data_IF_041847504874
#
_entry.id   IF_041847504874
#
_cell.length_a   1.000
_cell.length_b   1.000
_cell.length_c   1.000
_cell.angle_alpha   90.00
_cell.angle_beta   90.00
_cell.angle_gamma   90.00
#
_symmetry.space_group_name_H-M   'P 1'
#
loop_
_entity.id
_entity.type
_entity.pdbx_description
1 polymer ?
#
# COMPACT_ATOMS: atom_id res chain seq x y z
N UNK A 1 22.97 -12.40 -1.24
CA UNK A 1 21.89 -11.75 -0.78
C UNK A 1 22.62 -10.50 0.31
N UNK A 2 22.06 -9.73 -0.72
CA UNK A 2 22.33 -8.00 0.01
C UNK A 2 21.40 -8.22 1.42
N UNK A 3 21.72 -7.89 2.51
CA UNK A 3 21.04 -7.51 3.37
C UNK A 3 20.00 -6.66 3.37
N UNK A 4 19.01 -6.27 3.59
CA UNK A 4 17.96 -5.24 3.62
C UNK A 4 18.45 -4.19 4.87
N UNK A 5 19.39 -3.06 3.98
CA UNK A 5 19.17 -2.32 5.35
C UNK A 5 18.33 -1.22 6.20
N UNK A 6 18.56 -1.44 7.12
CA UNK A 6 17.54 -0.59 8.14
C UNK A 6 17.66 1.21 8.09
N UNK A 7 16.29 1.08 7.67
CA UNK A 7 15.73 2.45 7.08
C UNK A 7 15.79 3.37 8.81
N UNK A 8 15.66 2.73 9.56
CA UNK A 8 15.58 3.56 10.82
C UNK A 8 14.17 4.00 11.16
N UNK A 9 12.73 3.99 10.27
CA UNK A 9 11.66 3.95 10.11
C UNK A 9 10.86 3.26 11.14
N UNK A 10 10.01 3.60 12.09
CA UNK A 10 9.66 2.60 12.57
C UNK A 10 7.62 2.83 12.80
N UNK A 11 6.66 2.36 12.43
CA UNK A 11 4.92 2.68 12.78
C UNK A 11 4.97 2.08 14.14
N UNK A 12 4.33 2.91 14.81
CA UNK A 12 3.53 2.22 16.10
C UNK A 12 2.17 2.56 16.06
N UNK A 13 1.09 2.35 16.50
CA UNK A 13 0.11 2.76 16.67
C UNK A 13 0.00 4.22 17.56
N UNK A 14 -0.73 5.45 16.87
CA UNK A 14 -1.06 6.52 17.60
C UNK A 14 -1.91 6.64 18.82
N UNK A 15 -0.99 5.76 19.80
CA UNK A 15 -1.74 6.06 20.98
C UNK A 15 -1.46 7.17 21.81
N UNK A 16 -2.50 7.68 22.57
CA UNK A 16 -2.21 8.96 23.37
C UNK A 16 -3.42 9.41 23.88
N UNK A 17 -3.46 10.95 24.79
CA UNK A 17 -4.71 11.63 24.70
C UNK A 17 -5.26 13.00 23.82
N UNK A 18 -6.02 12.54 23.22
CA UNK A 18 -6.44 14.20 22.97
C UNK A 18 -7.45 14.92 23.43
N UNK A 19 -7.53 16.10 23.97
CA UNK A 19 -8.74 16.48 24.75
C UNK A 19 -9.22 15.86 26.17
N UNK A 20 -8.33 15.09 26.72
CA UNK A 20 -8.03 14.21 28.14
C UNK A 20 -8.34 12.80 27.75
N UNK A 21 -8.58 12.52 26.38
CA UNK A 21 -9.61 11.12 26.56
C UNK A 21 -7.70 10.10 25.98
N UNK A 22 -8.12 9.01 26.53
CA UNK A 22 -6.95 8.09 25.36
C UNK A 22 -7.58 7.47 24.53
N UNK A 23 -6.62 7.17 23.72
CA UNK A 23 -7.04 6.70 22.47
C UNK A 23 -5.88 5.32 22.22
N UNK A 24 -6.58 4.55 21.40
CA UNK A 24 -6.11 3.21 20.60
C UNK A 24 -4.87 3.73 19.51
N UNK A 25 -5.20 4.43 18.75
CA UNK A 25 -4.77 4.93 17.85
C UNK A 25 -5.82 4.26 16.39
N UNK A 26 -6.55 3.38 16.95
CA UNK A 26 -7.70 2.71 15.97
C UNK A 26 -9.14 3.55 16.26
N UNK A 27 -9.55 3.79 15.02
CA UNK A 27 -10.55 4.63 15.13
C UNK A 27 -12.23 3.69 14.29
N UNK A 28 -13.04 3.08 14.60
CA UNK A 28 -13.62 2.24 14.46
C UNK A 28 -15.06 3.05 13.86
N UNK A 29 -15.53 3.10 12.38
CA UNK A 29 -16.64 3.55 12.06
C UNK A 29 -17.42 2.69 11.24
N UNK A 30 -18.58 2.91 11.92
CA UNK A 30 -20.15 2.57 11.53
C UNK A 30 -20.47 2.77 9.99
N UNK A 31 -20.38 2.13 9.13
CA UNK A 31 -21.14 2.33 7.58
C UNK A 31 -22.08 1.66 7.08
N UNK A 32 -23.32 2.44 6.30
CA UNK A 32 -23.85 1.27 5.19
C UNK A 32 -23.06 1.28 4.29
N UNK A 33 -21.98 1.59 3.44
CA UNK A 33 -21.26 0.88 2.67
C UNK A 33 -20.88 -0.27 2.24
N UNK A 34 -21.48 -1.27 1.69
CA UNK A 34 -20.65 -2.72 1.81
C UNK A 34 -19.56 -2.67 0.91
N UNK A 35 -19.10 -2.48 -0.15
CA UNK A 35 -17.84 -2.01 -1.03
C UNK A 35 -17.33 -0.87 -1.42
N UNK A 36 -16.08 -0.61 -0.72
CA UNK A 36 -15.43 0.56 -1.84
C UNK A 36 -14.53 0.00 -2.97
N UNK A 37 -14.42 1.39 -3.81
CA UNK A 37 -13.27 0.92 -4.88
C UNK A 37 -12.59 1.86 -4.62
N UNK A 38 -11.13 2.47 -5.45
CA UNK A 38 -10.45 3.54 -5.46
C UNK A 38 -10.88 4.93 -5.66
N UNK A 39 -11.73 4.96 -5.44
CA UNK A 39 -11.77 6.77 -5.67
C UNK A 39 -11.65 7.48 -4.58
N UNK A 40 -11.17 7.04 -3.24
CA UNK A 40 -10.94 7.84 -2.08
C UNK A 40 -11.98 8.07 -1.53
N UNK A 41 -13.64 6.96 -1.57
CA UNK A 41 -14.69 7.29 -0.98
C UNK A 41 -14.64 7.37 0.36
N UNK A 42 -13.99 6.13 1.03
CA UNK A 42 -13.87 5.42 2.15
C UNK A 42 -12.70 6.68 2.86
N UNK A 43 -12.23 6.99 2.60
CA UNK A 43 -11.72 8.79 3.01
C UNK A 43 -12.44 10.05 3.14
N UNK A 44 -13.44 9.74 2.99
CA UNK A 44 -14.67 10.73 3.48
C UNK A 44 -16.07 10.45 4.48
N UNK A 45 -15.66 11.26 5.36
CA UNK A 45 -17.14 10.91 6.32
C UNK A 45 -18.35 11.44 5.72
N UNK A 46 -18.29 12.01 4.57
CA UNK A 46 -19.49 12.52 3.93
C UNK A 46 -20.22 11.33 2.88
N UNK A 47 -18.96 10.68 2.33
CA UNK A 47 -19.21 9.17 1.49
C UNK A 47 -19.78 7.88 2.34
N UNK A 48 -19.61 7.73 3.70
CA UNK A 48 -19.65 6.71 4.43
C UNK A 48 -18.60 6.23 5.44
N UNK A 49 -17.33 6.86 5.08
CA UNK A 49 -16.09 6.58 5.64
C UNK A 49 -15.76 7.09 6.73
N UNK A 50 -14.20 7.44 6.80
CA UNK A 50 -13.68 8.83 7.91
C UNK A 50 -12.29 9.58 7.39
N UNK A 51 -12.72 10.93 7.59
CA UNK A 51 -11.90 11.95 7.09
C UNK A 51 -10.69 11.60 7.87
N UNK A 52 -9.36 12.21 6.96
CA UNK A 52 -8.27 11.83 7.46
C UNK A 52 -7.98 12.47 8.81
N UNK A 53 -7.06 11.97 9.63
CA UNK A 53 -6.49 12.51 10.80
C UNK A 53 -5.20 13.42 11.20
N UNK A 54 -4.68 14.70 10.99
CA UNK A 54 -3.94 15.37 10.83
C UNK A 54 -2.95 14.71 10.63
N UNK A 55 -2.73 14.39 8.87
CA UNK A 55 -1.90 13.92 8.01
C UNK A 55 -0.87 14.69 8.15
N UNK A 56 -0.01 15.53 8.45
CA UNK A 56 0.98 15.97 8.83
C UNK A 56 1.81 15.60 10.01
N UNK A 57 1.22 14.86 10.77
CA UNK A 57 1.77 13.82 12.30
C UNK A 57 1.49 12.72 12.26
N UNK A 58 0.70 11.96 11.36
CA UNK A 58 0.33 10.36 11.08
C UNK A 58 -0.25 9.87 10.11
N UNK A 59 0.62 8.33 9.76
CA UNK A 59 -0.05 8.16 8.28
C UNK A 59 -1.54 7.82 8.58
N UNK A 60 -2.30 7.56 8.23
CA UNK A 60 -3.56 7.05 8.19
C UNK A 60 -4.24 6.36 7.31
N UNK A 61 -4.35 5.06 7.65
CA UNK A 61 -4.66 3.93 7.24
C UNK A 61 -6.26 3.40 7.27
N UNK A 62 -6.90 3.43 6.12
CA UNK A 62 -8.11 2.94 6.19
C UNK A 62 -8.23 1.40 5.75
N UNK A 63 -8.72 0.51 6.41
CA UNK A 63 -9.05 -0.55 6.16
C UNK A 63 -10.65 -0.87 5.88
N UNK A 64 -11.38 -1.50 5.34
CA UNK A 64 -12.50 -1.12 4.56
C UNK A 64 -12.75 -2.93 3.83
N UNK A 65 -13.79 -3.13 3.39
CA UNK A 65 -14.26 -3.93 2.23
C UNK A 65 -13.65 -3.88 0.75
N UNK A 66 -13.20 -3.96 -0.23
CA UNK A 66 -13.19 -3.80 -1.73
C UNK A 66 -13.23 -4.49 -2.34
N UNK A 67 -13.81 -3.87 -3.53
CA UNK A 67 -14.09 -4.69 -4.80
C UNK A 67 -12.77 -5.70 -5.27
N UNK A 68 -13.21 -6.99 -5.30
CA UNK A 68 -12.16 -7.86 -5.61
C UNK A 68 -11.40 -7.60 -6.34
N UNK A 69 -10.95 -6.45 -7.38
CA UNK A 69 -9.93 -5.86 -7.85
C UNK A 69 -8.89 -5.12 -7.38
N UNK A 70 -9.33 -4.69 -6.19
CA UNK A 70 -8.29 -3.21 -5.46
C UNK A 70 -7.80 -4.23 -3.91
N UNK A 71 -6.60 -4.56 -4.19
CA UNK A 71 -6.40 -5.15 -2.79
C UNK A 71 -5.83 -3.95 -1.82
N UNK A 72 -5.59 -2.50 -2.16
CA UNK A 72 -5.09 -1.33 -1.41
C UNK A 72 -4.38 -0.96 -2.92
N UNK A 73 -4.48 0.88 -2.17
CA UNK A 73 -3.49 1.75 -2.90
C UNK A 73 -3.25 3.08 -1.51
N UNK A 74 -1.73 3.71 -1.78
CA UNK A 74 -1.26 4.80 -1.35
C UNK A 74 -1.45 5.69 -1.80
N UNK A 75 -1.81 6.37 -1.35
CA UNK A 75 -1.70 8.20 -1.56
C UNK A 75 0.18 8.42 -2.21
N UNK A 76 0.30 8.85 -3.35
CA UNK A 76 2.17 9.16 -3.26
C UNK A 76 2.51 10.26 -2.45
N UNK A 77 3.60 11.08 -2.30
CA UNK A 77 3.72 11.76 -1.73
C UNK A 77 3.66 13.10 -2.74
N UNK A 78 3.07 14.62 -2.13
CA UNK A 78 2.74 15.56 -2.45
C UNK A 78 1.47 15.76 -3.05
N UNK A 79 0.40 14.78 -2.51
CA UNK A 79 -0.78 14.57 -3.05
C UNK A 79 -1.72 15.59 -1.58
N UNK A 80 -2.76 15.74 -2.16
CA UNK A 80 -3.87 16.52 -1.14
C UNK A 80 -3.79 15.79 -0.02
N UNK A 81 -3.73 16.83 1.17
CA UNK A 81 -3.62 16.52 2.27
C UNK A 81 -5.00 15.64 3.07
N UNK A 82 -5.99 15.73 2.33
CA UNK A 82 -7.20 15.39 2.43
C UNK A 82 -7.40 13.75 2.33
N UNK A 83 -6.89 13.45 1.17
CA UNK A 83 -6.57 12.18 1.43
C UNK A 83 -5.35 11.54 1.62
N UNK A 84 -4.01 12.04 2.37
CA UNK A 84 -3.25 11.40 2.23
C UNK A 84 -3.11 10.44 3.59
N UNK A 85 -2.84 9.19 3.15
CA UNK A 85 -2.75 8.11 3.12
C UNK A 85 -3.00 6.42 2.56
N UNK A 86 -3.23 5.63 3.52
CA UNK A 86 -3.27 3.78 2.67
C UNK A 86 -4.42 3.87 3.23
N UNK A 87 -5.22 3.23 2.09
CA UNK A 87 -6.54 2.74 1.87
C UNK A 87 -6.04 0.82 1.57
N UNK A 88 -6.45 0.23 2.16
CA UNK A 88 -6.34 -0.93 2.16
C UNK A 88 -8.17 -2.19 2.54
N UNK A 89 -7.98 -3.26 1.56
CA UNK A 89 -8.93 -4.57 1.81
C UNK A 89 -8.39 -5.39 3.05
N UNK A 90 -9.56 -5.26 3.87
CA UNK A 90 -9.52 -6.31 5.18
C UNK A 90 -8.76 -7.82 4.93
N UNK A 91 -8.69 -7.96 4.14
CA UNK A 91 -8.77 -9.43 3.50
C UNK A 91 -6.84 -9.52 3.37
N UNK A 92 -6.64 -8.26 2.98
CA UNK A 92 -4.98 -8.21 2.59
C UNK A 92 -4.48 -7.53 3.75
N UNK A 93 -5.20 -6.97 5.00
CA UNK A 93 -4.25 -6.77 5.96
C UNK A 93 -4.00 -7.42 6.89
N UNK A 94 -2.43 -7.88 7.57
CA UNK A 94 -2.60 -8.20 8.53
C UNK A 94 -1.68 -9.52 8.00
N UNK A 95 -1.53 -10.20 9.96
CA UNK A 95 -1.14 -11.76 9.30
C UNK A 95 -1.81 -12.46 10.25
N UNK A 96 -2.98 -12.30 10.70
CA UNK A 96 -4.23 -13.10 11.78
C UNK A 96 -5.35 -12.29 10.82
N UNK A 97 -6.45 -13.48 11.43
CA UNK A 97 -7.86 -12.93 11.18
C UNK A 97 -8.18 -13.12 9.43
N UNK A 98 -8.79 -12.45 9.05
CA UNK A 98 -9.32 -12.61 7.47
C UNK A 98 -8.36 -12.87 6.52
N UNK A 99 -6.89 -12.26 6.99
CA UNK A 99 -6.12 -12.72 6.04
C UNK A 99 -5.64 -13.81 6.00
N UNK A 100 -5.63 -14.25 4.29
CA UNK A 100 -5.35 -15.84 3.94
C UNK A 100 -3.86 -16.02 3.13
N UNK A 101 -3.48 -16.71 3.02
CA UNK A 101 -2.40 -16.93 2.39
C UNK A 101 -2.53 -17.07 1.00
N UNK A 102 -2.33 -16.38 -0.28
CA UNK A 102 -0.41 -16.01 0.14
C UNK A 102 -0.59 -14.01 0.96
N UNK A 103 -1.62 -14.23 0.95
CA UNK A 103 -1.14 -12.62 1.75
C UNK A 103 -1.90 -12.44 3.07
N UNK A 104 -1.17 -13.34 3.94
CA UNK A 104 -1.11 -13.21 5.14
C UNK A 104 0.20 -13.01 6.03
N UNK A 105 0.93 -12.59 5.48
CA UNK A 105 2.72 -12.06 6.06
C UNK A 105 2.46 -10.72 6.05
N UNK A 106 1.59 -9.73 6.29
CA UNK A 106 1.61 -8.39 6.19
C UNK A 106 2.11 -7.81 5.02
N UNK A 107 2.47 -8.31 3.69
CA UNK A 107 3.39 -8.22 2.75
C UNK A 107 2.34 -6.57 2.14
N UNK A 108 1.33 -6.68 1.90
CA UNK A 108 -0.01 -5.67 0.85
C UNK A 108 0.61 -4.65 1.61
N UNK A 109 0.49 -4.44 2.89
CA UNK A 109 0.15 -3.08 3.29
C UNK A 109 1.87 -2.61 3.81
N UNK A 110 3.42 -2.93 3.48
CA UNK A 110 4.31 -2.93 3.10
C UNK A 110 4.55 -2.46 2.31
N UNK A 111 4.44 -3.18 1.35
CA UNK A 111 4.16 -2.47 -0.05
C UNK A 111 3.69 -0.76 -0.32
N UNK A 112 2.35 -1.36 0.30
CA UNK A 112 1.32 0.20 0.49
C UNK A 112 2.18 1.33 0.96
N UNK A 113 2.79 1.25 2.09
CA UNK A 113 3.46 1.59 2.72
C UNK A 113 5.06 2.04 1.89
N UNK A 114 5.56 1.61 1.38
CA UNK A 114 6.66 2.23 0.34
C UNK A 114 6.56 2.58 -0.41
N UNK A 115 5.29 2.53 -0.99
CA UNK A 115 4.37 3.57 -2.22
C UNK A 115 3.83 5.07 -1.91
N UNK A 116 3.41 4.55 -0.48
CA UNK A 116 3.30 6.19 0.34
C UNK A 116 4.57 6.89 0.63
N UNK A 117 5.61 6.52 0.67
CA UNK A 117 7.26 6.95 1.24
C UNK A 117 7.48 7.31 -0.30
N UNK A 118 6.87 7.23 -1.22
CA UNK A 118 7.09 7.52 -2.89
C UNK A 118 8.53 6.32 -3.69
N UNK A 119 8.31 5.35 -3.01
CA UNK A 119 9.08 3.77 -4.07
C UNK A 119 7.87 3.70 -4.92
N UNK A 120 8.56 3.80 -6.46
CA UNK A 120 7.18 2.96 -7.25
C UNK A 120 7.57 1.73 -7.25
N UNK A 121 6.17 1.12 -7.98
CA UNK A 121 6.55 -0.40 -8.23
C UNK A 121 7.61 -0.41 -9.83
N UNK A 122 8.23 -1.42 -9.57
CA UNK A 122 9.24 -1.89 -10.60
C UNK A 122 8.21 -2.22 -11.91
N UNK A 123 7.13 -2.28 -12.26
CA UNK A 123 6.33 -1.83 -13.71
C UNK A 123 5.19 -0.57 -13.01
N UNK A 124 4.98 0.20 -14.87
CA UNK A 124 4.24 0.91 -14.74
C UNK A 124 2.72 0.50 -15.40
N UNK A 125 1.63 0.38 -14.46
CA UNK A 125 0.38 0.06 -15.35
C UNK A 125 -0.09 0.62 -16.57
N UNK A 126 0.28 2.08 -16.62
CA UNK A 126 0.08 2.90 -17.69
C UNK A 126 0.62 2.89 -18.67
N UNK A 127 1.88 2.31 -18.85
CA UNK A 127 3.11 2.27 -19.88
C UNK A 127 3.77 1.50 -19.58
N UNK A 128 3.67 0.23 -20.96
CA UNK A 128 4.38 -0.71 -20.70
C UNK A 128 5.92 -0.14 -20.80
N UNK A 129 6.50 -1.51 -19.83
CA UNK A 129 7.61 -0.70 -20.09
C UNK A 129 7.95 0.74 -19.40
N UNK A 130 7.12 1.03 -18.57
CA UNK A 130 7.79 2.19 -17.39
C UNK A 130 8.60 2.13 -16.52
N UNK A 131 9.27 3.23 -16.23
CA UNK A 131 10.51 3.15 -14.97
C UNK A 131 10.23 3.03 -14.14
N UNK A 132 10.55 2.72 -13.00
CA UNK A 132 10.38 3.15 -11.42
C UNK A 132 11.40 4.38 -10.91
N UNK A 133 12.05 4.45 -11.64
CA UNK A 133 13.16 5.41 -11.58
C UNK A 133 14.45 5.57 -10.49
N UNK A 134 13.89 3.98 -9.89
CA UNK A 134 15.31 3.49 -9.67
C UNK A 134 16.48 2.81 -10.40
N UNK A 135 17.53 3.44 -10.10
CA UNK A 135 19.08 3.26 -11.04
C UNK A 135 19.24 1.81 -11.23
N UNK A 136 19.02 1.53 -9.80
CA UNK A 136 19.57 -0.54 -9.70
C UNK A 136 18.63 -1.46 -9.89
N UNK A 137 17.75 -0.82 -10.69
CA UNK A 137 16.05 -1.91 -10.95
C UNK A 137 15.94 -2.07 -12.15
N UNK A 138 15.95 -3.40 -12.73
CA UNK A 138 16.03 -3.53 -14.20
C UNK A 138 14.02 -3.12 -14.59
N UNK A 139 13.91 -2.45 -15.79
CA UNK A 139 12.40 -2.17 -16.26
C UNK A 139 11.78 -3.45 -16.31
N UNK A 140 10.27 -3.41 -15.81
CA UNK A 140 9.91 -4.82 -16.05
C UNK A 140 8.33 -4.00 -17.18
N UNK A 141 8.12 -5.07 -17.67
CA UNK A 141 6.89 -5.09 -18.68
C UNK A 141 5.57 -4.87 -17.63
N UNK A 142 5.71 -6.07 -16.18
CA UNK A 142 4.22 -6.04 -15.83
C UNK A 142 4.57 -6.58 -14.35
N UNK A 143 3.41 -6.39 -13.45
CA UNK A 143 3.75 -7.10 -12.42
C UNK A 143 4.46 -8.69 -12.37
N UNK A 144 4.84 -9.29 -11.88
CA UNK A 144 4.97 -10.78 -11.72
C UNK A 144 4.04 -11.83 -11.08
N UNK A 145 3.52 -12.75 -11.38
CA UNK A 145 2.51 -14.04 -10.53
C UNK A 145 3.13 -14.66 -10.14
N UNK A 146 3.17 -15.73 -8.98
CA UNK A 146 3.46 -16.64 -8.26
C UNK A 146 5.36 -16.39 -8.56
N UNK A 147 5.52 -17.77 -8.87
CA UNK A 147 7.15 -17.77 -8.62
C UNK A 147 7.27 -18.12 -10.15
N UNK A 148 7.78 -17.71 -10.88
CA UNK A 148 8.43 -17.53 -12.33
C UNK A 148 9.59 -18.00 -12.43
N UNK A 149 9.76 -19.18 -13.44
CA UNK A 149 11.38 -19.14 -13.65
C UNK A 149 12.60 -18.88 -13.72
N UNK A 150 13.51 -18.53 -12.38
CA UNK A 150 14.76 -18.27 -13.08
C UNK A 150 15.47 -18.07 -13.76
N UNK A 151 15.78 -16.68 -14.31
CA UNK A 151 16.26 -15.75 -15.50
C UNK A 151 14.57 -15.48 -16.14
N UNK A 152 13.72 -15.02 -15.55
CA UNK A 152 12.67 -14.98 -15.75
C UNK A 152 12.85 -12.92 -16.82
N UNK A 153 13.21 -12.61 -17.78
CA UNK A 153 13.76 -11.62 -18.35
C UNK A 153 12.40 -11.14 -19.25
N UNK A 154 13.32 -9.66 -18.72
CA UNK A 154 11.91 -8.65 -19.35
C UNK A 154 11.46 -8.55 -21.37
N UNK A 155 10.65 -8.19 -21.49
CA UNK A 155 10.12 -8.17 -22.78
C UNK A 155 10.85 -6.76 -22.99
N UNK A 156 11.29 -5.57 -22.41
CA UNK A 156 11.33 -4.47 -22.59
C UNK A 156 12.59 -4.35 -22.81
N UNK A 157 13.30 -3.62 -23.82
CA UNK A 157 14.42 -3.17 -24.79
C UNK A 157 15.79 -3.98 -24.02
N UNK A 158 16.01 -3.68 -22.82
CA UNK A 158 17.27 -3.71 -22.46
C UNK A 158 17.45 -5.93 -22.22
N UNK A 159 16.31 -6.21 -22.60
CA UNK A 159 16.22 -7.97 -22.25
C UNK A 159 17.05 -8.15 -20.59
N UNK A 160 16.52 -7.17 -19.70
CA UNK A 160 17.62 -7.43 -18.04
C UNK A 160 16.72 -8.81 -17.67
N UNK A 161 17.08 -9.31 -16.72
CA UNK A 161 16.66 -10.40 -15.61
C UNK A 161 15.58 -9.73 -14.74
N UNK A 162 14.30 -9.69 -14.76
CA UNK A 162 13.75 -9.33 -13.57
C UNK A 162 13.46 -9.40 -12.29
N UNK A 163 12.83 -8.69 -11.26
CA UNK A 163 13.76 -9.14 -9.97
C UNK A 163 12.72 -9.18 -9.46
N UNK A 164 11.80 -10.62 -9.44
CA UNK A 164 10.93 -11.37 -9.14
C UNK A 164 10.24 -11.52 -7.83
N UNK A 165 11.04 -11.62 -7.36
CA UNK A 165 11.02 -11.70 -5.96
C UNK A 165 11.42 -9.97 -4.84
N UNK A 166 11.37 -9.41 -5.59
CA UNK A 166 11.16 -7.53 -4.90
C UNK A 166 10.43 -6.68 -5.33
N UNK A 167 9.92 -5.50 -4.60
CA UNK A 167 9.08 -4.64 -4.74
C UNK A 167 8.73 -4.78 -5.82
#
# INVERSE_FOLDING_TARGET
>A
QRQAEDIHIRFCLAKGSVGGQPRTGINYVKTNVEEWTNDDAIKHKRKGGANVFKPKQYLNVWIGNFEQTVSGYAQFPLGPDKTDGIAIDYRFFGTMGTATAPFNEGKTLTHLVANYLGVQDLWNESIPCGDDFAYDTPIHNSPNHGCPTYKHVSICGNRSVEMTMNF
#
